data_IF_986872409941
#
_entry.id   IF_986872409941
#
_cell.length_a   1.000
_cell.length_b   1.000
_cell.length_c   1.000
_cell.angle_alpha   90.00
_cell.angle_beta   90.00
_cell.angle_gamma   90.00
#
_symmetry.space_group_name_H-M   'P 1'
#
loop_
_entity.id
_entity.type
_entity.pdbx_description
1 polymer ?
#
# COMPACT_ATOMS: atom_id res chain seq x y z
N UNK A 1 -16.37 -4.43 -15.71
CA UNK A 1 -15.50 -3.73 -16.37
C UNK A 1 -15.40 -2.88 -15.56
N UNK A 2 -16.20 -1.78 -15.48
CA UNK A 2 -15.41 -0.30 -14.80
C UNK A 2 -15.39 -0.58 -13.19
N UNK A 3 -16.10 -1.79 -12.38
CA UNK A 3 -15.44 -1.72 -11.15
C UNK A 3 -14.13 -2.59 -11.41
N UNK A 4 -13.50 -3.24 -12.02
CA UNK A 4 -12.51 -4.26 -12.62
C UNK A 4 -11.59 -3.00 -12.97
N UNK A 5 -11.45 -1.61 -13.47
CA UNK A 5 -11.12 -0.71 -14.25
C UNK A 5 -10.73 -0.39 -13.00
N UNK A 6 -11.48 0.25 -12.00
CA UNK A 6 -11.17 0.92 -10.17
C UNK A 6 -10.37 -0.23 -9.84
N UNK A 7 -10.42 -1.38 -9.30
CA UNK A 7 -9.48 -1.80 -8.57
C UNK A 7 -8.05 -2.08 -9.11
N UNK A 8 -8.03 -2.11 -10.47
CA UNK A 8 -6.48 -2.14 -11.40
C UNK A 8 -5.66 -1.06 -11.00
N UNK A 9 -6.78 -0.18 -11.30
CA UNK A 9 -6.57 1.48 -10.64
C UNK A 9 -6.15 1.83 -9.34
N UNK A 10 -6.43 1.05 -8.88
CA UNK A 10 -5.94 1.31 -7.03
C UNK A 10 -5.23 0.75 -6.43
N UNK A 11 -4.60 -0.67 -7.36
CA UNK A 11 -3.52 -1.14 -7.29
C UNK A 11 -2.19 -1.19 -7.77
N UNK A 12 -2.63 0.00 -8.73
CA UNK A 12 -1.58 0.51 -9.56
C UNK A 12 -0.75 1.73 -8.45
N UNK A 13 -2.41 2.63 -7.86
CA UNK A 13 -1.92 3.28 -7.51
C UNK A 13 -1.05 3.04 -5.90
N UNK A 14 -1.48 1.83 -5.44
CA UNK A 14 -0.97 1.27 -4.50
C UNK A 14 0.53 1.40 -4.35
N UNK A 15 0.72 0.91 -5.34
CA UNK A 15 2.35 0.25 -5.71
C UNK A 15 3.06 0.80 -6.01
N UNK A 16 2.50 2.45 -6.74
CA UNK A 16 3.15 3.29 -7.11
C UNK A 16 3.78 4.22 -5.75
N UNK A 17 2.76 4.08 -4.67
CA UNK A 17 2.50 5.41 -3.33
C UNK A 17 3.74 4.11 -2.33
N UNK A 18 3.64 3.05 -2.64
CA UNK A 18 4.21 2.18 -1.43
C UNK A 18 5.91 2.23 -2.34
N UNK A 19 6.30 2.32 -3.63
CA UNK A 19 7.64 2.44 -4.10
C UNK A 19 7.94 3.88 -3.77
N UNK A 20 7.69 4.81 -3.88
CA UNK A 20 8.18 5.97 -3.70
C UNK A 20 8.38 6.39 -2.34
N UNK A 21 7.43 5.57 -1.49
CA UNK A 21 7.47 5.73 0.44
C UNK A 21 8.52 4.80 0.62
N UNK A 22 9.18 3.50 -0.03
CA UNK A 22 9.87 3.29 -0.20
C UNK A 22 11.67 3.29 -0.69
N UNK A 23 11.51 4.30 -1.77
CA UNK A 23 12.70 5.06 -2.37
C UNK A 23 13.01 6.30 -1.28
N UNK A 24 11.91 7.03 -0.83
CA UNK A 24 11.97 7.82 0.44
C UNK A 24 13.09 7.12 1.51
N UNK A 25 12.63 5.75 1.88
CA UNK A 25 13.23 5.27 3.12
C UNK A 25 14.79 5.25 2.88
N UNK A 26 14.57 4.42 1.56
CA UNK A 26 16.45 4.02 1.24
C UNK A 26 17.23 5.35 1.23
N UNK A 27 16.97 6.35 0.65
CA UNK A 27 17.43 7.32 0.57
C UNK A 27 17.91 8.33 2.19
N UNK A 28 16.42 7.95 3.13
CA UNK A 28 16.99 8.26 4.46
C UNK A 28 17.94 7.60 5.08
N UNK A 29 17.95 6.18 4.98
CA UNK A 29 18.83 5.02 5.39
C UNK A 29 20.16 5.22 5.36
N UNK A 30 20.37 5.99 3.74
CA UNK A 30 21.77 6.35 3.21
C UNK A 30 22.20 7.45 3.59
N UNK A 31 21.31 8.50 3.89
CA UNK A 31 22.21 9.95 4.41
C UNK A 31 21.69 9.44 5.84
N UNK A 32 21.61 8.97 6.84
CA UNK A 32 21.30 8.81 8.20
C UNK A 32 21.89 7.77 8.11
N UNK A 33 22.89 6.94 7.66
CA UNK A 33 23.01 5.43 8.64
C UNK A 33 22.04 4.96 9.23
N UNK A 34 21.38 5.25 9.32
CA UNK A 34 20.36 4.73 9.99
C UNK A 34 18.96 4.15 9.28
N UNK A 35 17.95 3.29 9.89
CA UNK A 35 16.60 3.20 9.61
C UNK A 35 15.87 4.26 10.02
N UNK A 36 14.73 5.09 9.18
CA UNK A 36 13.89 5.88 10.59
C UNK A 36 12.86 4.33 11.31
N UNK A 37 12.45 5.38 12.77
CA UNK A 37 11.41 4.55 13.64
C UNK A 37 10.60 3.76 12.73
N UNK A 38 10.13 2.67 13.09
CA UNK A 38 9.17 1.60 12.67
C UNK A 38 7.90 2.38 13.04
N UNK A 39 7.01 3.40 13.84
CA UNK A 39 5.99 3.78 14.20
C UNK A 39 5.52 4.92 12.71
N UNK A 40 7.15 5.37 12.61
CA UNK A 40 6.60 6.36 11.35
C UNK A 40 6.23 5.59 10.40
N UNK A 41 7.27 4.86 9.71
CA UNK A 41 6.90 3.94 8.73
C UNK A 41 5.73 3.72 8.83
N UNK A 42 5.15 2.75 9.71
CA UNK A 42 3.34 2.23 9.86
C UNK A 42 2.31 3.45 9.54
N UNK A 43 2.91 4.51 10.15
CA UNK A 43 2.06 5.64 10.20
C UNK A 43 1.95 5.90 8.49
N UNK A 44 2.65 5.87 7.89
CA UNK A 44 3.18 6.68 6.26
C UNK A 44 2.51 5.54 5.37
N UNK A 45 2.90 4.17 5.56
CA UNK A 45 1.50 3.29 5.33
C UNK A 45 0.41 3.16 5.48
N UNK A 46 0.13 3.51 6.59
CA UNK A 46 -1.61 3.24 6.79
C UNK A 46 -1.85 4.89 6.45
N UNK A 47 -1.26 5.91 5.89
CA UNK A 47 -1.46 6.93 5.02
C UNK A 47 -1.90 7.06 3.46
N UNK A 48 -1.19 5.92 3.04
CA UNK A 48 -1.37 5.65 1.93
C UNK A 48 -2.95 4.48 1.67
N UNK A 49 -2.66 3.71 2.45
CA UNK A 49 -3.85 2.84 2.15
C UNK A 49 -4.96 3.82 2.65
N UNK A 50 -5.21 4.72 3.45
CA UNK A 50 -6.21 5.65 3.32
C UNK A 50 -6.06 6.64 2.39
N UNK A 51 -5.26 6.71 1.94
CA UNK A 51 -5.70 7.38 0.39
C UNK A 51 -6.02 6.64 -0.40
N UNK A 52 -5.60 5.35 -0.99
CA UNK A 52 -6.33 4.14 -1.58
C UNK A 52 -7.30 4.28 -1.34
N UNK A 53 -8.44 3.98 -0.31
CA UNK A 53 -9.62 4.26 0.32
C UNK A 53 -10.18 5.37 0.01
N UNK A 54 -9.62 6.69 0.02
CA UNK A 54 -10.71 7.52 -0.22
C UNK A 54 -10.49 8.19 -1.43
N UNK A 55 -9.35 7.85 -2.58
CA UNK A 55 -9.92 7.61 -3.68
C UNK A 55 -10.78 7.05 -4.47
N UNK A 56 -11.20 5.73 -4.21
CA UNK A 56 -11.10 4.39 -4.75
C UNK A 56 -12.18 3.81 -4.44
N UNK A 57 -12.17 3.79 -2.71
CA UNK A 57 -13.49 2.56 -2.39
C UNK A 57 -13.86 4.16 -0.95
N UNK A 58 -14.53 5.05 -1.70
CA UNK A 58 -15.16 6.00 -0.65
C UNK A 58 -16.79 5.54 -1.32
N UNK A 59 -17.58 6.38 -0.43
CA UNK A 59 -19.03 6.05 -0.71
C UNK A 59 -19.80 6.15 -1.96
N UNK A 60 -19.16 7.87 -2.66
CA UNK A 60 -19.84 8.05 -4.10
C UNK A 60 -19.35 6.92 -5.02
N UNK A 61 -18.35 6.69 -5.15
CA UNK A 61 -17.56 5.98 -6.00
C UNK A 61 -18.10 4.00 -6.08
N UNK A 62 -18.71 3.72 -4.78
CA UNK A 62 -19.55 2.68 -4.30
C UNK A 62 -20.75 2.83 -4.62
N UNK A 63 -21.68 4.21 -4.36
CA UNK A 63 -22.74 3.93 -5.42
C UNK A 63 -23.05 4.07 -6.94
N UNK A 64 -21.96 4.91 -7.44
CA UNK A 64 -21.85 4.94 -8.68
C UNK A 64 -21.68 3.38 -9.37
N UNK A 65 -20.59 2.72 -8.79
CA UNK A 65 -20.44 1.28 -9.26
C UNK A 65 -21.43 0.34 -9.05
N UNK A 66 -21.98 0.65 -7.76
CA UNK A 66 -23.06 -0.58 -7.54
C UNK A 66 -24.68 0.25 -7.07
N UNK A 67 -25.25 1.07 -7.68
CA UNK A 67 -26.42 1.25 -6.86
C UNK A 67 -27.42 0.63 -6.45
N UNK A 68 -27.06 -0.80 -6.87
CA UNK A 68 -28.37 -1.36 -5.92
C UNK A 68 -28.27 -2.32 -5.05
N UNK A 69 -26.47 -1.79 -5.17
CA UNK A 69 -26.40 -2.59 -3.22
C UNK A 69 -26.56 -1.47 -2.17
N UNK A 70 -27.08 -1.75 -1.24
CA UNK A 70 -26.82 -1.33 0.27
C UNK A 70 -25.76 -1.65 0.91
N UNK A 71 -24.23 -0.94 -0.04
CA UNK A 71 -23.37 -1.67 0.36
C UNK A 71 -22.32 -0.26 0.90
N UNK A 72 -21.61 -0.61 2.12
CA UNK A 72 -21.13 0.91 2.59
C UNK A 72 -19.66 0.58 1.65
N UNK A 73 -19.19 1.66 1.85
CA UNK A 73 -17.72 1.97 1.25
C UNK A 73 -16.51 0.90 1.65
N UNK A 74 -16.78 0.79 3.38
CA UNK A 74 -16.12 -0.10 3.78
C UNK A 74 -16.24 -1.58 3.78
N UNK A 75 -17.44 -2.29 3.27
CA UNK A 75 -17.72 -2.71 2.77
C UNK A 75 -17.02 -3.51 1.47
N UNK A 76 -17.23 -2.56 0.62
CA UNK A 76 -16.70 -2.34 -0.90
C UNK A 76 -15.09 -2.39 -1.14
N UNK A 77 -14.63 -1.97 -0.34
CA UNK A 77 -13.50 -2.33 0.40
C UNK A 77 -12.67 -3.48 0.61
N UNK A 78 -13.23 -3.99 1.77
CA UNK A 78 -13.00 -5.65 2.70
C UNK A 78 -13.38 -6.24 1.27
N UNK A 79 -14.39 -6.39 0.98
CA UNK A 79 -14.76 -7.69 -0.11
C UNK A 79 -13.69 -7.81 -1.57
N UNK A 80 -12.84 -6.84 -1.83
CA UNK A 80 -12.47 -6.35 -3.31
C UNK A 80 -10.65 -6.58 -2.53
N UNK A 81 -10.44 -6.58 -1.59
CA UNK A 81 -9.30 -6.15 -1.07
C UNK A 81 -8.60 -7.23 -0.49
N UNK A 82 -9.57 -7.72 0.86
CA UNK A 82 -8.71 -8.55 1.74
C UNK A 82 -9.77 -10.36 1.05
N UNK A 83 -10.23 -10.68 -0.16
CA UNK A 83 -11.58 -11.71 0.01
C UNK A 83 -10.16 -11.75 -1.64
N UNK A 84 -10.44 -11.55 -2.51
CA UNK A 84 -10.56 -11.41 -3.89
C UNK A 84 -8.93 -11.05 -4.58
N UNK A 85 -8.42 -9.95 -3.86
CA UNK A 85 -7.32 -9.70 -5.22
C UNK A 85 -5.74 -9.30 -4.99
N UNK A 86 -5.00 -8.93 -5.74
CA UNK A 86 -3.17 -8.78 -5.69
C UNK A 86 -3.06 -8.01 -4.47
N UNK A 87 -3.66 -6.76 -3.49
CA UNK A 87 -3.36 -6.10 -2.67
C UNK A 87 -2.60 -7.29 -1.57
N UNK A 88 -2.91 -8.94 -1.27
CA UNK A 88 -2.79 -9.55 -0.45
C UNK A 88 -1.32 -9.63 -1.26
N UNK A 89 -0.94 -9.95 -2.20
CA UNK A 89 0.51 -10.25 -2.97
C UNK A 89 1.62 -8.32 -2.72
N UNK A 90 1.04 -7.13 -2.84
CA UNK A 90 1.51 -6.39 -2.65
C UNK A 90 2.04 -6.63 -1.34
N UNK A 91 1.16 -6.52 -0.35
CA UNK A 91 1.28 -6.28 1.16
C UNK A 91 2.21 -7.63 1.31
N UNK A 92 2.14 -8.71 0.51
CA UNK A 92 3.21 -9.95 0.96
C UNK A 92 4.69 -9.22 0.39
N UNK A 93 4.84 -8.54 -0.64
CA UNK A 93 6.65 -8.71 -1.21
C UNK A 93 6.36 -7.10 -0.52
N UNK A 94 5.37 -5.90 0.36
CA UNK A 94 5.85 -5.10 0.89
C UNK A 94 6.66 -5.78 2.00
N UNK A 95 5.88 -6.65 2.93
CA UNK A 95 6.60 -6.93 3.84
C UNK A 95 7.82 -7.84 3.92
N UNK A 96 8.09 -8.46 2.62
CA UNK A 96 9.19 -9.34 2.69
C UNK A 96 9.92 -8.31 2.00
N UNK A 97 9.81 -6.97 1.41
CA UNK A 97 10.59 -5.93 1.31
C UNK A 97 11.31 -4.95 2.48
N UNK A 98 10.48 -5.21 3.53
CA UNK A 98 10.95 -4.83 4.65
C UNK A 98 11.88 -5.67 5.40
N UNK A 99 11.82 -6.64 4.59
CA UNK A 99 13.04 -7.69 5.30
C UNK A 99 14.33 -7.95 4.76
N UNK A 100 14.00 -7.39 3.28
CA UNK A 100 15.51 -7.22 2.37
C UNK A 100 16.56 -5.83 2.86
N UNK A 101 17.69 -6.39 3.45
CA UNK A 101 18.70 -5.55 4.23
C UNK A 101 19.09 -4.33 2.84
N UNK A 102 18.82 -3.00 3.09
CA UNK A 102 19.82 -2.12 2.16
C UNK A 102 21.17 -2.53 2.05
N UNK A 103 21.81 -1.52 0.69
CA UNK A 103 23.13 -1.92 0.80
C UNK A 103 24.14 -1.05 1.53
N UNK A 104 24.67 -1.95 2.69
CA UNK A 104 25.18 -0.81 3.40
C UNK A 104 24.80 -1.26 5.21
N UNK A 105 23.96 -2.22 5.12
CA UNK A 105 23.68 -3.08 5.98
C UNK A 105 24.55 -3.70 7.31
N UNK A 106 24.56 -3.33 8.56
CA UNK A 106 25.97 -4.07 9.46
C UNK A 106 25.94 -5.78 8.93
N UNK A 107 24.76 -6.54 8.60
CA UNK A 107 24.71 -7.86 8.01
C UNK A 107 25.41 -8.19 6.94
N UNK A 108 25.79 -7.16 5.98
CA UNK A 108 26.49 -7.04 4.70
C UNK A 108 27.33 -6.93 4.60
N UNK A 109 28.35 -6.32 6.16
CA UNK A 109 29.51 -5.59 6.78
C UNK A 109 30.45 -6.91 7.17
N UNK A 110 30.03 -8.02 7.13
CA UNK A 110 30.69 -9.64 8.02
C UNK A 110 30.87 -10.04 6.91
N UNK A 111 32.37 -10.38 7.03
CA UNK A 111 32.73 -11.61 5.63
C UNK A 111 32.06 -13.25 5.80
#
# INVERSE_FOLDING_TARGET
MLAEARNMAALFFLDHELSDLRASFMQFAIERGTLPPPDKWKKLEDDVIQGVKKQYFNQEVTNALFPEKNMTAHEDYEKRTTKDSGEATLWHSHELLKNVPFHGHPDYLEP
#
